data_IF_434145446384
#
_entry.id   IF_434145446384
#
_cell.length_a   1.000
_cell.length_b   1.000
_cell.length_c   1.000
_cell.angle_alpha   90.00
_cell.angle_beta   90.00
_cell.angle_gamma   90.00
#
_symmetry.space_group_name_H-M   'P 1'
#
loop_
_entity.id
_entity.type
_entity.pdbx_description
1 polymer ?
#
# COMPACT_ATOMS: atom_id res chain seq x y z
N UNK A 1 25.04 -4.45 -34.02
CA UNK A 1 24.17 -3.64 -32.98
C UNK A 1 23.96 -4.37 -31.87
N UNK A 2 24.91 -3.90 -31.05
CA UNK A 2 24.33 -4.83 -29.65
C UNK A 2 23.28 -4.54 -29.20
N UNK A 3 22.18 -5.61 -28.76
CA UNK A 3 21.09 -5.75 -28.32
C UNK A 3 21.56 -5.25 -26.61
N UNK A 4 21.21 -4.12 -26.26
CA UNK A 4 21.18 -3.70 -24.81
C UNK A 4 20.62 -4.71 -23.78
N UNK A 5 20.93 -5.72 -23.78
CA UNK A 5 19.80 -6.32 -22.04
C UNK A 5 19.59 -6.13 -21.54
N UNK A 6 18.81 -4.66 -21.10
CA UNK A 6 18.23 -4.79 -19.78
C UNK A 6 17.36 -5.45 -20.09
N UNK A 7 16.51 -6.49 -19.00
CA UNK A 7 15.55 -7.26 -18.71
C UNK A 7 14.69 -6.24 -18.60
N UNK A 8 13.70 -5.89 -19.79
CA UNK A 8 12.60 -4.98 -19.41
C UNK A 8 11.56 -5.81 -18.75
N UNK A 9 11.54 -5.20 -17.65
CA UNK A 9 10.04 -6.37 -17.19
C UNK A 9 8.63 -5.87 -17.80
N UNK A 10 8.15 -6.95 -17.27
CA UNK A 10 7.05 -7.38 -17.92
C UNK A 10 6.29 -6.35 -17.47
N UNK A 11 5.48 -5.43 -18.69
CA UNK A 11 4.39 -4.67 -18.54
C UNK A 11 2.88 -5.33 -18.62
N UNK A 12 1.81 -4.45 -18.47
CA UNK A 12 0.34 -5.02 -18.53
C UNK A 12 0.12 -5.03 -20.13
N UNK A 13 -0.43 -6.06 -20.91
CA UNK A 13 -0.62 -6.17 -22.29
C UNK A 13 -2.18 -6.14 -22.32
N UNK A 14 -2.85 -6.53 -21.52
CA UNK A 14 -3.99 -6.15 -21.01
C UNK A 14 -4.86 -6.57 -20.27
N UNK A 15 -6.37 -5.68 -19.98
CA UNK A 15 -7.16 -6.39 -19.20
C UNK A 15 -8.52 -6.16 -18.83
N UNK A 16 -9.07 -7.71 -18.75
CA UNK A 16 -10.23 -7.64 -18.43
C UNK A 16 -11.39 -7.84 -17.53
N UNK A 17 -12.08 -7.39 -17.31
CA UNK A 17 -13.19 -6.67 -16.31
C UNK A 17 -14.45 -7.34 -16.25
N UNK A 18 -14.87 -8.04 -15.76
CA UNK A 18 -16.09 -8.67 -16.11
C UNK A 18 -16.71 -9.09 -14.40
N UNK A 19 -18.58 -8.64 -14.14
CA UNK A 19 -18.92 -8.62 -13.17
C UNK A 19 -19.05 -8.11 -11.86
N UNK A 20 -17.43 -6.82 -12.09
CA UNK A 20 -17.01 -6.25 -10.88
C UNK A 20 -17.14 -4.83 -11.05
N UNK A 21 -18.34 -4.15 -9.43
CA UNK A 21 -18.69 -2.92 -9.47
C UNK A 21 -19.11 -2.19 -10.48
N UNK A 22 -18.44 -1.45 -11.33
CA UNK A 22 -19.40 -1.05 -12.61
C UNK A 22 -19.12 -1.81 -13.88
N UNK A 23 -18.84 -2.88 -13.69
CA UNK A 23 -18.58 -3.81 -15.17
C UNK A 23 -19.79 -4.70 -14.89
N UNK A 24 -20.92 -5.12 -15.54
CA UNK A 24 -21.66 -6.23 -15.26
C UNK A 24 -21.41 -7.31 -16.03
N UNK A 25 -21.34 -8.52 -16.04
CA UNK A 25 -21.14 -9.83 -16.47
C UNK A 25 -21.69 -9.64 -18.10
N UNK A 26 -22.59 -9.04 -18.39
CA UNK A 26 -23.03 -8.68 -19.89
C UNK A 26 -22.62 -7.83 -20.88
N UNK A 27 -21.76 -6.83 -20.03
CA UNK A 27 -20.54 -6.04 -21.05
C UNK A 27 -19.60 -5.56 -20.04
N UNK A 28 -18.71 -6.95 -20.53
CA UNK A 28 -17.15 -6.85 -19.64
C UNK A 28 -16.71 -5.27 -20.04
N UNK A 29 -15.61 -4.88 -19.76
CA UNK A 29 -14.80 -4.45 -20.30
C UNK A 29 -13.21 -5.40 -20.53
N UNK A 30 -12.44 -4.76 -21.71
CA UNK A 30 -11.38 -5.49 -21.87
C UNK A 30 -10.51 -4.57 -22.80
N UNK A 31 -9.56 -4.13 -22.21
CA UNK A 31 -8.87 -2.86 -22.16
C UNK A 31 -7.16 -3.59 -22.88
N UNK A 32 -7.19 -3.55 -24.15
CA UNK A 32 -5.67 -3.86 -24.97
C UNK A 32 -4.67 -2.12 -24.43
N UNK A 33 -3.60 -2.54 -23.86
CA UNK A 33 -2.43 -1.74 -23.44
C UNK A 33 -1.28 -1.81 -24.28
N UNK A 34 -1.00 -3.32 -24.41
CA UNK A 34 0.60 -3.49 -25.13
C UNK A 34 1.91 -2.88 -24.49
N UNK A 35 1.46 -2.86 -23.56
CA UNK A 35 2.63 -1.82 -22.19
C UNK A 35 2.75 -1.02 -22.29
N UNK A 36 2.05 -0.01 -22.91
CA UNK A 36 1.49 1.19 -23.01
C UNK A 36 1.01 1.82 -21.71
N UNK A 37 0.82 2.95 -21.48
CA UNK A 37 0.14 3.76 -20.54
C UNK A 37 -1.38 4.49 -20.97
N UNK A 38 -2.02 3.87 -19.67
CA UNK A 38 -3.42 4.06 -19.48
C UNK A 38 -4.29 5.62 -18.92
N UNK A 39 -4.60 6.07 -19.60
CA UNK A 39 -5.59 7.53 -19.15
C UNK A 39 -6.64 7.03 -19.22
N UNK A 40 -8.10 7.00 -18.04
CA UNK A 40 -9.00 6.58 -18.12
C UNK A 40 -9.63 7.99 -17.61
N UNK A 41 -10.48 8.33 -18.77
CA UNK A 41 -11.95 10.03 -18.03
C UNK A 41 -13.17 9.48 -18.14
N UNK A 42 -14.12 10.84 -17.94
CA UNK A 42 -15.56 10.31 -18.18
C UNK A 42 -15.96 10.80 -16.66
N UNK A 43 -17.43 10.90 -17.35
CA UNK A 43 -18.42 11.41 -15.98
C UNK A 43 -18.23 10.46 -15.13
N UNK A 44 -18.61 11.31 -13.59
CA UNK A 44 -18.86 10.90 -12.07
C UNK A 44 -19.68 9.47 -12.28
N UNK A 45 -19.20 8.12 -12.15
CA UNK A 45 -19.90 7.18 -12.16
C UNK A 45 -19.62 5.66 -12.98
N UNK A 46 -18.81 6.58 -13.85
CA UNK A 46 -18.27 5.92 -15.29
C UNK A 46 -17.42 4.47 -14.89
N UNK A 47 -17.57 4.14 -13.96
CA UNK A 47 -16.08 3.00 -13.18
C UNK A 47 -15.08 3.13 -13.39
N UNK A 48 -14.13 4.14 -14.08
CA UNK A 48 -12.88 4.92 -13.76
C UNK A 48 -12.64 4.39 -12.56
N UNK A 49 -12.65 4.97 -11.25
CA UNK A 49 -12.15 4.30 -9.88
C UNK A 49 -12.30 2.58 -9.73
N UNK A 50 -13.45 1.77 -10.32
CA UNK A 50 -13.32 0.50 -10.66
C UNK A 50 -12.33 -0.07 -11.48
N UNK A 51 -11.96 0.25 -12.57
CA UNK A 51 -10.72 -0.46 -13.19
C UNK A 51 -9.37 -0.40 -12.15
N UNK A 52 -9.44 0.79 -11.22
CA UNK A 52 -8.30 1.35 -10.31
C UNK A 52 -8.33 0.47 -9.37
N UNK A 53 -9.68 -0.08 -8.50
CA UNK A 53 -9.46 -0.74 -7.55
C UNK A 53 -9.55 -2.48 -7.71
N UNK A 54 -9.85 -3.23 -9.32
CA UNK A 54 -9.65 -4.24 -10.12
C UNK A 54 -8.33 -4.45 -10.04
N UNK A 55 -7.25 -3.48 -10.40
CA UNK A 55 -6.01 -4.02 -10.61
C UNK A 55 -5.73 -3.83 -9.19
N UNK A 56 -5.73 -2.50 -8.48
CA UNK A 56 -5.27 -2.90 -6.76
C UNK A 56 -5.53 -3.99 -5.95
N UNK A 57 -6.09 -4.46 -6.45
CA UNK A 57 -7.25 -5.84 -5.93
C UNK A 57 -6.32 -6.83 -6.55
N UNK A 58 -6.09 -7.06 -7.77
CA UNK A 58 -5.40 -8.08 -8.49
C UNK A 58 -3.91 -7.91 -7.90
N UNK A 59 -3.08 -7.10 -8.31
CA UNK A 59 -1.56 -6.79 -7.54
C UNK A 59 -1.62 -6.74 -5.97
N UNK A 60 -2.68 -7.00 -5.22
CA UNK A 60 -2.19 -7.24 -3.30
C UNK A 60 -1.49 -8.28 -3.32
N UNK A 61 -0.70 -7.85 -2.28
CA UNK A 61 0.21 -9.16 -1.94
C UNK A 61 -0.55 -9.76 -0.77
N UNK A 62 -1.74 -9.11 0.08
CA UNK A 62 -3.16 -9.95 0.58
C UNK A 62 -4.03 -10.83 -0.34
N UNK A 63 -4.41 -12.03 -0.15
CA UNK A 63 -5.50 -12.44 -0.86
C UNK A 63 -6.82 -11.66 -0.66
N UNK A 64 -7.43 -11.38 -1.35
CA UNK A 64 -8.67 -10.43 -1.34
C UNK A 64 -9.91 -11.56 -1.73
N UNK A 65 -10.96 -11.06 -1.04
CA UNK A 65 -12.26 -11.99 -1.26
C UNK A 65 -13.14 -11.06 -2.45
N UNK A 66 -13.11 -11.32 -3.97
CA UNK A 66 -13.80 -10.74 -4.61
C UNK A 66 -15.14 -10.40 -4.91
N UNK A 67 -15.61 -11.35 -4.49
CA UNK A 67 -17.54 -11.78 -4.29
C UNK A 67 -17.92 -10.30 -3.62
N UNK A 68 -17.36 -9.77 -2.66
CA UNK A 68 -17.76 -8.35 -2.08
C UNK A 68 -17.82 -7.46 -3.09
N UNK A 69 -17.16 -7.40 -4.24
CA UNK A 69 -16.70 -6.60 -4.93
C UNK A 69 -17.58 -6.90 -6.61
N UNK A 70 -19.10 -7.42 -6.50
CA UNK A 70 -19.50 -7.80 -7.60
C UNK A 70 -20.13 -6.68 -7.87
N UNK A 71 -20.43 -6.89 -9.53
CA UNK A 71 -21.80 -5.85 -9.84
C UNK A 71 -23.18 -6.00 -9.12
N UNK A 72 -23.84 -4.84 -8.58
CA UNK A 72 -24.61 -4.98 -8.02
C UNK A 72 -25.95 -5.29 -8.33
N UNK A 73 -25.80 -5.32 -9.86
CA UNK A 73 -26.82 -5.93 -10.78
C UNK A 73 -26.80 -7.50 -11.25
N UNK A 74 -25.97 -8.19 -11.07
CA UNK A 74 -25.34 -9.75 -11.57
C UNK A 74 -26.32 -10.64 -10.61
N UNK A 75 -26.71 -11.52 -11.09
CA UNK A 75 -27.44 -12.65 -10.38
C UNK A 75 -27.35 -14.14 -11.28
N UNK A 76 -26.54 -14.77 -11.16
CA UNK A 76 -25.36 -14.84 -9.85
C UNK A 76 -24.19 -13.72 -9.94
N UNK A 77 -23.90 -13.73 -8.79
CA UNK A 77 -22.56 -12.72 -8.86
C UNK A 77 -21.16 -13.58 -9.28
N UNK A 78 -20.62 -13.77 -10.02
CA UNK A 78 -19.81 -14.62 -11.11
C UNK A 78 -18.30 -13.15 -10.73
N UNK A 79 -18.13 -12.31 -9.84
CA UNK A 79 -16.99 -11.51 -10.53
C UNK A 79 -15.49 -12.21 -11.09
N UNK A 80 -14.88 -11.21 -12.24
CA UNK A 80 -13.77 -11.99 -12.32
C UNK A 80 -12.76 -10.74 -12.96
N UNK A 81 -11.61 -10.37 -12.75
CA UNK A 81 -10.53 -9.86 -12.80
C UNK A 81 -9.36 -9.94 -13.43
N UNK A 82 -8.67 -10.06 -14.96
CA UNK A 82 -7.57 -10.52 -15.34
C UNK A 82 -7.11 -9.42 -15.75
N UNK A 83 -5.87 -9.84 -15.60
CA UNK A 83 -4.84 -9.06 -16.39
C UNK A 83 -3.60 -9.95 -17.24
N UNK A 84 -3.10 -9.76 -18.38
CA UNK A 84 -2.41 -10.46 -19.30
C UNK A 84 -0.98 -9.82 -19.50
N UNK A 85 0.29 -9.89 -18.97
CA UNK A 85 1.97 -9.48 -19.28
C UNK A 85 2.17 -9.78 -20.51
N UNK A 86 3.48 -8.68 -21.08
CA UNK A 86 3.76 -8.79 -22.27
C UNK A 86 4.54 -9.75 -22.41
N UNK A 87 5.18 -10.57 -21.29
CA UNK A 87 5.90 -11.72 -21.56
C UNK A 87 4.52 -13.50 -21.29
N UNK A 88 3.15 -13.07 -21.67
CA UNK A 88 2.21 -13.48 -21.31
C UNK A 88 1.97 -14.56 -20.26
N UNK A 89 2.48 -14.02 -19.24
CA UNK A 89 1.86 -14.29 -18.02
C UNK A 89 0.47 -13.42 -17.94
N UNK A 90 -0.53 -14.83 -17.21
CA UNK A 90 -1.64 -14.27 -17.24
C UNK A 90 -1.72 -14.06 -15.90
N UNK A 91 -3.14 -13.21 -15.09
CA UNK A 91 -3.07 -12.57 -13.68
C UNK A 91 -4.89 -13.20 -13.31
N UNK A 92 -5.05 -14.19 -12.82
CA UNK A 92 -6.89 -14.19 -12.76
C UNK A 92 -7.22 -13.84 -11.16
N UNK A 93 -8.16 -13.04 -11.30
CA UNK A 93 -8.65 -12.87 -9.41
C UNK A 93 -10.12 -13.50 -9.69
N UNK A 94 -10.75 -14.39 -9.09
CA UNK A 94 -11.94 -14.90 -9.34
C UNK A 94 -12.51 -15.42 -7.73
N UNK A 95 -13.82 -15.24 -7.70
CA UNK A 95 -14.47 -16.35 -6.77
C UNK A 95 -13.11 -17.52 -5.99
N UNK A 96 -13.04 -18.10 -7.28
CA UNK A 96 -11.67 -19.18 -6.93
C UNK A 96 -10.26 -18.68 -6.48
N UNK A 97 -10.14 -18.14 -6.76
CA UNK A 97 -8.96 -17.40 -5.50
C UNK A 97 -8.39 -16.19 -6.36
N UNK A 98 -7.41 -16.21 -5.68
CA UNK A 98 -6.28 -14.91 -5.97
C UNK A 98 -5.17 -14.89 -6.19
N UNK A 99 -4.15 -15.15 -7.26
CA UNK A 99 -3.02 -15.18 -7.56
C UNK A 99 -2.00 -14.89 -6.86
N UNK A 100 -2.04 -14.65 -6.00
CA UNK A 100 -1.13 -14.15 -4.72
C UNK A 100 0.43 -14.68 -5.22
N UNK A 101 0.72 -15.80 -5.30
CA UNK A 101 2.18 -16.37 -5.56
C UNK A 101 2.56 -16.12 -6.88
N UNK A 102 1.75 -15.81 -8.14
CA UNK A 102 2.48 -15.58 -9.04
C UNK A 102 2.16 -13.80 -9.33
N UNK A 103 1.80 -12.94 -8.42
CA UNK A 103 1.69 -11.64 -8.32
C UNK A 103 2.95 -11.28 -7.48
N UNK A 104 3.13 -11.72 -6.45
CA UNK A 104 4.22 -11.46 -4.91
C UNK A 104 5.23 -10.30 -5.83
N UNK A 105 6.39 -10.78 -6.82
CA UNK A 105 7.34 -9.96 -7.17
C UNK A 105 6.65 -8.85 -7.70
N UNK A 106 5.56 -8.59 -8.44
CA UNK A 106 5.09 -7.58 -9.76
C UNK A 106 4.34 -6.49 -8.44
N UNK A 107 3.72 -7.35 -7.73
CA UNK A 107 3.14 -6.62 -6.11
C UNK A 107 3.61 -5.64 -5.50
N UNK A 108 5.08 -6.24 -5.34
CA UNK A 108 6.08 -5.84 -4.75
C UNK A 108 6.67 -4.26 -5.46
N UNK A 109 6.57 -4.43 -6.56
CA UNK A 109 6.96 -3.49 -7.84
C UNK A 109 5.80 -2.35 -8.19
N UNK A 110 5.04 -2.81 -7.67
CA UNK A 110 3.82 -1.79 -8.19
C UNK A 110 3.65 -0.70 -7.13
N UNK A 111 3.17 0.49 -7.87
CA UNK A 111 3.17 1.45 -6.72
C UNK A 111 1.85 2.02 -6.76
N UNK A 112 0.59 1.65 -6.33
CA UNK A 112 -0.48 2.17 -6.83
C UNK A 112 -0.55 3.58 -5.90
N UNK A 113 -0.99 4.79 -6.64
CA UNK A 113 -1.01 5.90 -6.19
C UNK A 113 -2.50 6.30 -6.45
N UNK A 114 -3.52 6.67 -5.20
CA UNK A 114 -4.40 7.64 -5.47
C UNK A 114 -4.53 8.99 -5.27
N UNK A 115 -6.23 9.91 -5.98
CA UNK A 115 -6.04 10.87 -5.80
C UNK A 115 -6.06 11.23 -4.09
N UNK A 116 -6.35 10.37 -3.27
CA UNK A 116 -6.44 10.77 -2.00
C UNK A 116 -5.14 10.83 -1.19
N UNK A 117 -4.43 9.98 -1.61
CA UNK A 117 -2.59 9.70 -1.42
C UNK A 117 -2.01 10.87 -1.99
N UNK A 118 -2.50 11.30 -2.84
CA UNK A 118 -2.04 12.42 -3.98
C UNK A 118 -2.21 13.76 -2.97
N UNK A 119 -3.49 13.89 -2.44
CA UNK A 119 -3.75 15.29 -1.74
C UNK A 119 -3.23 14.76 -0.27
N UNK A 120 -3.37 13.60 0.46
CA UNK A 120 -2.24 13.69 1.71
C UNK A 120 -0.54 13.55 1.49
N UNK A 121 0.09 13.46 0.13
CA UNK A 121 0.92 13.79 -0.05
C UNK A 121 1.23 15.82 0.02
N UNK A 122 0.88 16.09 -0.11
CA UNK A 122 0.61 17.54 -0.62
C UNK A 122 -0.34 18.70 0.68
N UNK A 123 -0.89 18.07 1.03
CA UNK A 123 -1.49 18.31 2.44
C UNK A 123 -0.45 17.99 3.55
N UNK A 124 0.60 18.72 3.96
CA UNK A 124 1.01 18.39 5.96
C UNK A 124 0.01 18.66 6.62
N UNK A 125 0.22 18.59 7.69
CA UNK A 125 -0.66 18.83 9.02
C UNK A 125 -1.45 20.25 9.35
N UNK A 126 -0.60 21.29 8.48
CA UNK A 126 -1.03 22.99 8.45
C UNK A 126 -0.40 23.27 6.79
N UNK A 127 -1.66 23.94 6.42
CA UNK A 127 -1.77 24.74 5.10
C UNK A 127 0.28 25.19 4.86
N UNK A 128 0.77 25.54 5.59
CA UNK A 128 2.38 25.42 5.48
C UNK A 128 3.42 24.38 5.43
N UNK A 129 2.70 23.31 6.08
CA UNK A 129 4.50 22.60 5.82
C UNK A 129 4.50 22.17 4.38
N UNK A 130 5.47 21.89 4.42
CA UNK A 130 6.06 21.42 3.44
C UNK A 130 5.97 19.52 3.15
N UNK A 131 5.60 19.31 1.66
CA UNK A 131 5.07 17.73 1.56
C UNK A 131 5.98 16.81 2.34
N UNK A 132 5.78 16.34 3.03
CA UNK A 132 5.85 15.54 3.86
C UNK A 132 5.45 14.09 2.70
N UNK A 133 6.66 13.37 2.25
CA UNK A 133 6.33 12.79 1.09
C UNK A 133 7.04 11.29 1.74
N UNK A 134 7.85 11.64 2.98
CA UNK A 134 8.63 10.04 3.78
C UNK A 134 7.11 8.71 4.00
N UNK A 135 6.54 9.03 4.94
CA UNK A 135 5.32 8.70 5.47
C UNK A 135 4.83 8.15 4.06
N UNK A 136 3.99 8.89 2.93
CA UNK A 136 3.48 7.84 2.08
C UNK A 136 4.38 6.73 1.48
N UNK A 137 5.63 7.22 1.23
CA UNK A 137 6.51 6.58 0.61
C UNK A 137 6.89 5.27 1.45
N UNK A 138 7.48 5.53 2.16
CA UNK A 138 7.48 4.16 3.32
C UNK A 138 6.30 3.59 3.73
N UNK A 139 5.29 3.94 4.08
CA UNK A 139 3.84 3.27 4.64
C UNK A 139 3.06 2.76 3.54
N UNK A 140 2.86 3.19 2.30
CA UNK A 140 2.39 2.97 1.15
C UNK A 140 3.03 2.54 0.35
N UNK A 141 3.80 3.42 -0.40
CA UNK A 141 4.68 3.29 -1.83
C UNK A 141 5.05 1.95 -2.06
N UNK A 142 6.35 2.04 -1.09
CA UNK A 142 7.63 0.93 -0.69
C UNK A 142 6.86 -0.09 0.10
N UNK A 143 5.90 0.18 1.08
CA UNK A 143 5.35 -0.77 2.25
C UNK A 143 5.72 -2.78 2.03
N UNK A 144 5.46 -2.72 0.51
CA UNK A 144 5.60 -4.05 0.08
C UNK A 144 7.02 -4.46 -0.13
N UNK A 145 8.05 -3.48 -0.73
CA UNK A 145 9.12 -3.43 -1.41
C UNK A 145 10.05 -4.30 -0.76
N UNK A 146 10.59 -5.51 -1.30
CA UNK A 146 11.55 -6.05 -0.37
C UNK A 146 12.93 -5.95 -0.15
N UNK A 147 13.34 -5.90 0.64
CA UNK A 147 15.10 -5.59 1.48
C UNK A 147 15.81 -6.58 1.85
N UNK A 148 16.46 -6.75 0.91
CA UNK A 148 17.61 -8.19 1.43
C UNK A 148 18.57 -7.37 2.79
N UNK A 149 18.13 -7.98 3.17
CA UNK A 149 19.31 -7.64 4.80
C UNK A 149 20.56 -8.93 4.59
N UNK A 150 20.98 -8.55 5.88
CA UNK A 150 22.71 -8.97 6.09
C UNK A 150 22.52 -10.28 6.31
N UNK A 151 23.16 -11.24 5.93
CA UNK A 151 22.96 -12.74 6.19
C UNK A 151 21.40 -13.53 4.83
N UNK A 152 21.35 -12.66 3.96
CA UNK A 152 20.16 -13.01 2.89
C UNK A 152 19.02 -13.32 3.24
N UNK A 153 18.54 -12.62 4.11
CA UNK A 153 16.87 -12.60 4.68
C UNK A 153 15.51 -11.90 4.11
N UNK A 154 15.04 -12.17 3.42
CA UNK A 154 14.48 -10.83 3.35
C UNK A 154 13.49 -10.15 3.83
N UNK A 155 12.82 -9.25 3.59
CA UNK A 155 12.00 -8.48 4.52
C UNK A 155 11.66 -7.50 3.76
N UNK A 156 10.27 -7.33 4.23
CA UNK A 156 9.53 -5.98 3.65
C UNK A 156 9.98 -4.40 4.07
N UNK A 157 10.03 -3.75 3.67
CA UNK A 157 10.07 -2.26 3.90
C UNK A 157 9.12 -1.82 4.89
N UNK A 158 7.99 -2.03 4.89
CA UNK A 158 6.74 -1.90 5.62
C UNK A 158 7.16 -2.70 6.67
N UNK A 159 7.75 -3.81 6.64
CA UNK A 159 7.46 -4.61 8.26
C UNK A 159 9.30 -4.22 8.87
N UNK A 160 10.09 -3.64 8.51
CA UNK A 160 11.16 -3.38 8.75
C UNK A 160 10.92 -1.69 9.66
N UNK A 161 10.00 -1.03 8.91
CA UNK A 161 9.84 0.73 9.08
C UNK A 161 9.01 0.42 10.93
N UNK A 162 7.54 -0.94 10.76
CA UNK A 162 6.79 -1.23 11.75
C UNK A 162 8.18 -1.52 13.05
N UNK A 163 9.33 -2.58 12.93
CA UNK A 163 10.19 -3.05 14.31
C UNK A 163 10.94 -1.69 14.47
N UNK A 164 11.03 -0.61 13.65
CA UNK A 164 11.46 0.48 14.02
C UNK A 164 10.94 1.58 14.90
N UNK A 165 9.23 1.62 14.27
CA UNK A 165 8.11 2.43 15.17
C UNK A 165 8.18 2.06 16.63
N UNK A 166 8.20 0.43 16.50
CA UNK A 166 7.62 -0.19 18.23
C UNK A 166 9.38 0.10 18.59
N UNK A 167 11.21 0.15 18.39
CA UNK A 167 11.57 0.15 19.19
C UNK A 167 11.68 1.98 19.43
N UNK A 168 11.55 3.11 18.94
CA UNK A 168 11.52 4.44 18.92
C UNK A 168 10.35 4.62 20.44
N UNK A 169 9.02 4.07 20.04
CA UNK A 169 8.34 3.79 20.85
C UNK A 169 8.75 3.25 22.16
N UNK A 170 9.37 2.24 22.44
CA UNK A 170 10.06 1.38 23.43
C UNK A 170 11.48 2.71 23.95
N UNK A 171 11.91 3.37 23.41
CA UNK A 171 13.19 4.10 23.77
C UNK A 171 12.32 5.33 24.46
N UNK A 172 11.39 5.49 23.97
CA UNK A 172 10.72 7.19 24.13
C UNK A 172 10.36 6.72 25.57
N UNK A 173 9.79 5.50 25.83
CA UNK A 173 8.67 5.36 27.30
C UNK A 173 9.62 5.26 28.51
N UNK A 174 10.63 4.54 27.72
CA UNK A 174 11.92 4.39 29.27
C UNK A 174 12.85 5.66 29.62
N UNK A 175 12.48 6.65 28.52
CA UNK A 175 13.03 7.89 28.80
C UNK A 175 12.54 8.36 29.36
N UNK A 176 10.92 8.22 29.09
CA UNK A 176 9.74 9.24 30.30
C UNK A 176 10.29 9.17 31.69
N UNK A 177 9.79 7.23 31.59
CA UNK A 177 9.77 6.83 32.94
C UNK A 177 11.47 6.97 33.94
N UNK A 178 12.29 7.71 33.21
CA UNK A 178 13.65 7.60 33.62
C UNK A 178 13.79 9.50 33.81
N UNK A 179 13.00 10.01 33.18
CA UNK A 179 12.84 11.28 33.73
C UNK A 179 11.66 11.48 34.66
N UNK A 180 10.71 10.94 34.90
CA UNK A 180 9.84 11.08 36.07
C UNK A 180 10.59 10.57 37.18
N UNK A 181 11.32 9.53 37.12
CA UNK A 181 12.15 8.87 38.49
C UNK A 181 12.65 10.32 39.03
N UNK A 182 13.44 11.04 37.99
CA UNK A 182 14.28 11.67 38.36
C UNK A 182 13.56 13.09 38.82
N UNK A 183 12.41 13.52 38.61
CA UNK A 183 11.69 14.86 39.05
C UNK A 183 11.16 14.18 40.35
N UNK A 184 10.59 12.91 41.00
CA UNK A 184 10.82 12.69 42.11
C UNK A 184 11.00 11.97 43.29
N UNK A 185 12.52 12.41 42.79
CA UNK A 185 13.67 11.71 43.65
C UNK A 185 14.00 13.34 43.95
N UNK A 186 13.80 14.56 43.23
CA UNK A 186 14.37 15.64 43.82
C UNK A 186 13.43 16.38 44.66
N UNK A 187 12.01 16.41 44.26
CA UNK A 187 10.76 16.33 45.07
C UNK A 187 11.00 15.95 46.66
N UNK A 188 11.63 14.88 46.69
CA UNK A 188 11.79 14.45 47.83
C UNK A 188 13.01 14.66 48.57
N UNK A 189 13.91 15.43 48.01
CA UNK A 189 15.40 16.13 48.84
C UNK A 189 15.09 16.80 49.13
N UNK A 190 14.27 17.92 49.19
CA UNK A 190 13.57 19.46 49.66
C UNK A 190 13.67 19.39 51.10
N UNK A 191 15.15 19.74 51.69
CA UNK A 191 14.94 19.53 53.44
C UNK A 191 14.04 20.48 54.06
N UNK A 192 13.50 20.24 55.02
CA UNK A 192 12.44 20.45 56.00
C UNK A 192 13.35 21.59 56.55
N UNK A 193 13.23 23.17 56.07
CA UNK A 193 13.45 24.23 57.26
C UNK A 193 13.35 24.34 58.14
N UNK A 194 13.77 23.88 59.21
CA UNK A 194 13.40 23.72 61.03
C UNK A 194 13.30 25.41 61.40
N UNK A 195 12.29 25.82 61.32
CA UNK A 195 12.34 27.47 62.01
C UNK A 195 12.34 27.05 63.47
N UNK A 196 13.16 27.53 64.53
CA UNK A 196 13.30 27.47 65.30
C UNK A 196 13.19 28.54 66.26
N UNK A 197 12.15 28.81 67.18
CA UNK A 197 11.74 29.81 68.00
C UNK A 197 12.39 31.00 67.67
N UNK A 198 11.11 32.29 68.13
CA UNK A 198 11.61 33.09 69.66
C UNK A 198 10.25 33.12 69.90
#
# INVERSE_FOLDING_TARGET
MADSGGESAAKIASIYISDFRAFPALAPASLLLDGKNLLAWGENGSGKSSIYRALRGLFSVEAQDISQMCNVFSDPAEPSVKATLTDKTELHWSAAGHPTANVLDTARKSAFLSHTRLIEMNTGRTANDAPNLLTVTVEKLLADYEATMAGGLRRTVGELWAEVNAALSAAYSIAREHVVRRTSRKRSRTPATSSMKA
#
